data_IF_230939654445
#
_entry.id   IF_230939654445
#
_cell.length_a   1.000
_cell.length_b   1.000
_cell.length_c   1.000
_cell.angle_alpha   90.00
_cell.angle_beta   90.00
_cell.angle_gamma   90.00
#
_symmetry.space_group_name_H-M   'P 1'
#
loop_
_entity.id
_entity.type
_entity.pdbx_description
1 polymer ?
#
# COMPACT_ATOMS: atom_id res chain seq x y z
N UNK A 1 5.60 -10.32 19.73
CA UNK A 1 4.69 -8.77 19.34
C UNK A 1 3.35 -9.36 18.32
N UNK A 2 3.76 -10.68 17.56
CA UNK A 2 2.45 -10.84 16.42
C UNK A 2 0.86 -10.85 17.06
N UNK A 3 0.93 -11.68 18.31
CA UNK A 3 0.04 -12.28 19.49
C UNK A 3 -0.89 -11.01 19.85
N UNK A 4 -0.02 -9.82 20.31
CA UNK A 4 -0.61 -8.99 21.02
C UNK A 4 -1.25 -7.82 19.61
N UNK A 5 -0.86 -7.35 18.54
CA UNK A 5 -1.22 -6.64 18.04
C UNK A 5 -2.06 -7.41 16.48
N UNK A 6 -2.48 -8.48 16.47
CA UNK A 6 -2.86 -9.58 15.16
C UNK A 6 -3.98 -10.38 16.01
N UNK A 7 -3.47 -11.22 17.23
CA UNK A 7 -4.28 -12.59 17.84
C UNK A 7 -3.87 -12.65 16.92
N UNK A 8 -5.25 -14.25 15.98
CA UNK A 8 -4.63 -15.38 15.54
C UNK A 8 -4.79 -15.07 13.67
N UNK A 9 -3.69 -15.32 12.97
CA UNK A 9 -3.38 -14.95 11.66
C UNK A 9 -4.60 -15.64 11.22
N UNK A 10 -5.28 -15.17 10.03
CA UNK A 10 -5.92 -16.04 8.91
C UNK A 10 -5.45 -16.68 8.32
N UNK A 11 -5.41 -17.83 7.34
CA UNK A 11 -5.03 -18.75 6.60
C UNK A 11 -4.12 -17.99 5.05
N UNK A 12 -5.51 -16.93 4.57
CA UNK A 12 -4.91 -15.83 3.79
C UNK A 12 -3.99 -15.00 3.93
N UNK A 13 -3.94 -14.60 5.21
CA UNK A 13 -2.68 -13.72 5.41
C UNK A 13 -1.60 -14.42 5.96
N UNK A 14 -1.79 -15.75 6.33
CA UNK A 14 -0.33 -16.24 5.69
C UNK A 14 0.25 -16.93 4.97
N UNK A 15 -0.92 -17.00 3.86
CA UNK A 15 -0.38 -17.17 2.77
C UNK A 15 0.17 -15.90 1.48
N UNK A 16 -0.22 -15.05 1.80
CA UNK A 16 0.04 -13.78 1.49
C UNK A 16 1.64 -13.31 1.95
N UNK A 17 1.33 -13.87 3.21
CA UNK A 17 3.13 -13.25 3.68
C UNK A 17 3.83 -14.43 3.44
N UNK A 18 4.03 -15.14 3.36
CA UNK A 18 5.04 -16.35 2.71
C UNK A 18 5.22 -16.44 1.47
N UNK A 19 4.29 -15.53 0.58
CA UNK A 19 4.53 -15.68 -0.89
C UNK A 19 5.61 -14.34 -1.17
N UNK A 20 4.84 -13.12 -0.26
CA UNK A 20 5.60 -12.04 -0.28
C UNK A 20 7.15 -11.89 0.42
N UNK A 21 7.12 -12.65 1.24
CA UNK A 21 8.56 -13.32 2.27
C UNK A 21 9.78 -13.72 1.45
N UNK A 22 9.07 -14.42 0.72
CA UNK A 22 9.76 -15.38 -0.43
C UNK A 22 10.48 -14.29 -1.55
N UNK A 23 9.41 -13.58 -2.22
CA UNK A 23 10.26 -12.36 -2.82
C UNK A 23 11.38 -12.09 -2.56
N UNK A 24 10.71 -10.92 -1.34
CA UNK A 24 11.78 -10.16 -0.57
C UNK A 24 13.19 -10.82 -0.35
N UNK A 25 13.03 -12.30 0.31
CA UNK A 25 14.33 -12.82 0.65
C UNK A 25 15.40 -12.86 -0.88
N UNK A 26 14.55 -13.31 -1.95
CA UNK A 26 15.19 -13.89 -3.08
C UNK A 26 15.81 -11.96 -3.64
N UNK A 27 15.02 -11.45 -3.36
CA UNK A 27 15.68 -9.46 -3.97
C UNK A 27 17.03 -9.05 -2.50
N UNK A 28 16.89 -9.76 -1.60
CA UNK A 28 18.26 -9.32 -0.91
C UNK A 28 18.88 -10.18 -1.22
N UNK A 29 19.03 -11.38 -1.97
CA UNK A 29 19.89 -11.92 -1.86
C UNK A 29 20.28 -11.74 -2.99
N UNK A 30 20.23 -10.93 -4.29
CA UNK A 30 20.33 -10.41 -5.22
C UNK A 30 21.24 -8.66 -4.88
N UNK A 31 20.55 -8.02 -3.62
CA UNK A 31 21.39 -7.24 -3.13
C UNK A 31 23.03 -8.00 -2.88
N UNK A 32 22.70 -8.91 -2.08
CA UNK A 32 24.26 -9.07 -1.55
C UNK A 32 25.12 -9.59 -2.97
N UNK A 33 24.96 -9.85 -4.08
CA UNK A 33 25.82 -10.34 -4.53
C UNK A 33 26.31 -8.88 -5.15
N UNK A 34 25.41 -7.57 -5.13
CA UNK A 34 26.03 -6.02 -5.19
C UNK A 34 26.70 -5.53 -4.37
N UNK A 35 26.59 -5.60 -3.18
CA UNK A 35 26.96 -5.25 -1.87
C UNK A 35 27.60 -6.59 -0.97
N UNK A 36 28.51 -7.47 -1.83
CA UNK A 36 29.02 -8.24 -1.24
C UNK A 36 30.54 -8.14 -0.21
N UNK A 37 31.20 -7.11 -0.84
CA UNK A 37 32.05 -6.63 0.18
C UNK A 37 32.12 -5.64 1.37
N UNK A 38 30.45 -5.71 1.75
CA UNK A 38 29.83 -5.20 2.87
C UNK A 38 29.08 -5.82 3.70
N UNK A 39 29.10 -7.08 3.19
CA UNK A 39 28.80 -8.34 4.10
C UNK A 39 29.29 -8.11 5.50
N UNK A 40 28.62 -8.05 6.32
CA UNK A 40 28.67 -8.04 7.68
C UNK A 40 27.71 -8.41 8.85
N UNK A 41 27.75 -8.79 9.86
CA UNK A 41 26.61 -9.39 10.91
C UNK A 41 25.52 -8.03 11.04
N UNK A 42 25.97 -7.09 11.01
CA UNK A 42 25.56 -5.63 11.21
C UNK A 42 24.36 -5.66 9.55
N UNK A 43 25.25 -5.95 8.60
CA UNK A 43 24.33 -5.53 7.61
C UNK A 43 22.93 -7.32 7.84
N UNK A 44 23.25 -7.84 7.88
CA UNK A 44 22.12 -9.14 8.39
C UNK A 44 21.10 -8.86 9.42
N UNK A 45 21.45 -8.56 10.55
CA UNK A 45 20.49 -7.86 11.66
C UNK A 45 19.64 -6.50 11.11
N UNK A 46 20.42 -5.37 9.86
CA UNK A 46 19.47 -4.43 9.46
C UNK A 46 18.35 -4.98 8.31
N UNK A 47 18.80 -6.04 7.82
CA UNK A 47 18.16 -7.04 6.68
C UNK A 47 16.61 -7.44 7.54
N UNK A 48 17.31 -8.41 8.45
CA UNK A 48 16.08 -9.12 9.17
C UNK A 48 14.94 -7.97 9.89
N UNK A 49 15.61 -7.02 10.39
CA UNK A 49 14.76 -5.90 10.90
C UNK A 49 13.54 -5.26 9.97
N UNK A 50 14.74 -4.62 8.61
CA UNK A 50 13.52 -4.57 7.79
C UNK A 50 12.46 -5.69 7.09
N UNK A 51 12.69 -7.08 6.83
CA UNK A 51 12.27 -8.10 6.96
C UNK A 51 10.77 -8.34 7.70
N UNK A 52 11.01 -7.89 9.06
CA UNK A 52 10.47 -8.21 9.89
C UNK A 52 9.46 -6.52 9.79
N UNK A 53 9.49 -5.37 9.60
CA UNK A 53 8.81 -4.28 9.41
C UNK A 53 7.92 -4.51 8.35
N UNK A 54 8.06 -4.78 7.13
CA UNK A 54 7.78 -5.43 5.91
C UNK A 54 6.59 -6.28 6.16
N UNK A 55 7.18 -7.42 7.12
CA UNK A 55 5.98 -8.53 7.86
C UNK A 55 4.49 -7.68 8.46
N UNK A 56 4.85 -7.00 9.33
CA UNK A 56 3.86 -5.65 9.79
C UNK A 56 3.21 -5.09 8.75
N UNK A 57 3.97 -4.18 7.94
CA UNK A 57 3.12 -3.40 6.94
C UNK A 57 2.00 -4.32 6.04
N UNK A 58 2.81 -5.55 5.47
CA UNK A 58 1.83 -6.68 4.96
C UNK A 58 0.39 -6.71 5.74
N UNK A 59 0.31 -7.15 6.89
CA UNK A 59 -0.16 -7.71 7.57
C UNK A 59 -1.09 -6.61 8.15
N UNK A 60 -0.64 -5.14 7.91
CA UNK A 60 -1.63 -4.17 8.49
C UNK A 60 -2.41 -4.00 6.93
N UNK A 61 -1.86 -3.76 6.25
CA UNK A 61 -2.39 -3.89 4.58
C UNK A 61 -3.75 -5.30 4.60
N UNK A 62 -3.54 -6.47 4.75
CA UNK A 62 -4.62 -7.04 4.63
C UNK A 62 -5.61 -7.13 6.10
N UNK A 63 -5.49 -7.04 6.98
CA UNK A 63 -6.00 -6.61 8.19
C UNK A 63 -7.14 -5.48 7.52
N UNK A 64 -6.74 -3.83 7.06
CA UNK A 64 -7.72 -2.93 6.92
C UNK A 64 -8.75 -2.83 5.47
N UNK A 65 -8.03 -3.87 4.87
CA UNK A 65 -8.52 -4.33 3.70
C UNK A 65 -9.78 -5.37 3.91
N UNK A 66 -9.56 -6.28 4.85
CA UNK A 66 -10.47 -6.96 5.50
C UNK A 66 -11.77 -6.26 6.06
N UNK A 67 -11.68 -5.06 6.75
CA UNK A 67 -12.26 -3.96 6.80
C UNK A 67 -14.04 -4.01 6.04
N UNK A 68 -13.19 -3.47 4.96
CA UNK A 68 -14.22 -4.14 3.68
C UNK A 68 -15.11 -4.80 3.67
N UNK A 69 -14.95 -6.07 3.95
CA UNK A 69 -16.10 -7.21 3.75
C UNK A 69 -16.46 -7.74 5.41
N UNK A 70 -16.30 -6.85 6.58
CA UNK A 70 -16.21 -7.55 7.51
C UNK A 70 -17.64 -6.33 8.06
N UNK A 71 -18.97 -6.71 8.46
CA UNK A 71 -19.55 -5.86 9.07
C UNK A 71 -19.66 -5.14 10.92
N UNK A 72 -18.79 -6.19 11.06
CA UNK A 72 -18.87 -5.92 12.65
C UNK A 72 -17.25 -5.71 13.06
N UNK A 73 -17.05 -4.60 13.38
CA UNK A 73 -15.40 -4.62 13.39
C UNK A 73 -15.37 -3.69 15.21
N UNK A 74 -14.97 -4.05 16.29
CA UNK A 74 -14.82 -4.11 17.54
C UNK A 74 -14.00 -3.22 17.65
N UNK A 75 -14.20 -2.35 18.35
CA UNK A 75 -12.89 -1.40 18.96
C UNK A 75 -11.69 -1.75 19.67
N UNK A 76 -11.70 -2.62 20.31
CA UNK A 76 -10.09 -3.26 20.18
C UNK A 76 -9.87 -3.67 19.09
N UNK A 77 -9.86 -3.65 17.94
CA UNK A 77 -9.37 -4.05 16.68
C UNK A 77 -8.85 -2.60 15.75
N UNK A 78 -9.83 -1.66 16.14
CA UNK A 78 -9.51 -0.27 15.87
C UNK A 78 -8.45 0.36 16.38
N UNK A 79 -8.19 -0.09 18.24
CA UNK A 79 -7.43 0.83 18.84
C UNK A 79 -6.01 -0.49 18.29
N UNK A 80 -5.90 -1.75 17.80
CA UNK A 80 -4.93 -2.58 17.86
C UNK A 80 -4.24 -1.75 16.35
N UNK A 81 -5.06 -1.81 15.38
CA UNK A 81 -4.37 -1.63 14.14
C UNK A 81 -3.83 0.35 13.91
N UNK A 82 -4.82 1.20 14.42
CA UNK A 82 -3.83 2.41 14.91
C UNK A 82 -2.92 2.59 15.61
N UNK A 83 -2.88 1.97 16.80
CA UNK A 83 -1.59 1.81 17.43
C UNK A 83 -0.64 0.84 16.37
N UNK A 84 -0.42 0.08 15.57
CA UNK A 84 0.53 -0.42 14.99
C UNK A 84 0.92 0.43 13.94
N UNK A 85 -0.01 0.83 13.10
CA UNK A 85 -0.19 2.20 12.21
C UNK A 85 0.82 3.50 12.37
N UNK A 86 0.58 3.99 13.80
CA UNK A 86 1.28 4.69 14.80
C UNK A 86 3.07 4.25 14.68
N UNK A 87 2.83 3.29 15.01
CA UNK A 87 4.25 2.81 15.62
C UNK A 87 5.37 2.22 14.36
N UNK A 88 4.44 1.59 13.30
CA UNK A 88 4.82 1.72 11.89
C UNK A 88 5.54 2.94 11.35
N UNK A 89 4.87 3.61 11.09
CA UNK A 89 5.39 5.10 11.00
C UNK A 89 5.99 5.83 11.48
N UNK A 90 6.11 5.65 13.07
CA UNK A 90 7.23 6.41 13.43
C UNK A 90 8.55 5.80 12.90
N UNK A 91 8.37 4.56 13.43
CA UNK A 91 10.19 3.69 12.96
C UNK A 91 10.50 3.76 11.59
N UNK A 92 9.60 4.23 10.57
CA UNK A 92 10.00 3.91 9.32
C UNK A 92 10.77 5.62 9.14
N UNK A 93 9.80 6.74 10.13
CA UNK A 93 10.29 7.99 9.73
C UNK A 93 11.57 8.00 10.33
N UNK A 94 11.79 7.66 11.87
CA UNK A 94 13.46 7.27 12.11
C UNK A 94 14.54 6.67 11.45
N UNK A 95 14.03 5.77 10.66
CA UNK A 95 14.69 4.68 10.08
C UNK A 95 14.95 5.93 8.56
N UNK A 96 14.19 6.39 8.07
CA UNK A 96 14.72 6.88 6.85
C UNK A 96 15.70 8.23 7.29
N UNK A 97 14.95 9.00 8.23
CA UNK A 97 15.95 9.86 9.08
C UNK A 97 17.72 9.30 9.18
N UNK A 98 17.53 8.62 10.14
CA UNK A 98 18.75 7.51 10.03
C UNK A 98 19.45 7.72 8.67
N UNK A 99 18.74 6.40 7.86
CA UNK A 99 19.42 6.38 6.51
C UNK A 99 20.10 7.64 5.98
N UNK A 100 19.03 8.95 5.43
CA UNK A 100 19.92 10.02 5.14
C UNK A 100 21.00 10.86 6.19
N UNK A 101 20.78 10.80 7.38
CA UNK A 101 22.01 11.62 7.75
C UNK A 101 23.72 10.35 7.89
N UNK A 102 22.98 8.83 7.61
CA UNK A 102 24.33 8.12 7.54
C UNK A 102 24.77 8.50 6.04
N UNK A 103 24.26 8.37 5.20
CA UNK A 103 24.53 8.72 3.27
C UNK A 103 24.59 9.93 3.54
N UNK A 104 24.78 10.93 4.33
CA UNK A 104 25.36 12.69 3.96
C UNK A 104 26.87 12.51 4.82
N UNK A 105 26.96 11.73 5.77
CA UNK A 105 28.02 11.79 6.44
C UNK A 105 29.35 10.57 6.52
N UNK A 106 28.89 9.56 5.57
CA UNK A 106 30.26 8.31 5.43
C UNK A 106 29.76 8.13 3.85
N UNK A 107 28.76 8.70 3.11
CA UNK A 107 28.62 8.90 1.56
C UNK A 107 27.70 7.80 1.31
N UNK A 108 27.64 7.07 0.11
CA UNK A 108 26.47 6.38 -0.88
C UNK A 108 27.15 5.07 -0.16
N UNK A 109 26.16 3.91 0.17
CA UNK A 109 26.65 2.81 0.80
C UNK A 109 25.18 1.89 0.74
N UNK A 110 25.22 0.89 1.11
CA UNK A 110 23.89 0.13 1.64
C UNK A 110 22.93 0.54 2.46
N UNK A 111 23.10 1.95 3.28
CA UNK A 111 22.33 2.36 3.76
C UNK A 111 21.52 3.39 2.61
N UNK A 112 21.49 3.32 1.46
CA UNK A 112 20.82 3.75 0.40
C UNK A 112 19.78 3.02 0.02
N UNK A 113 20.41 1.78 -0.28
CA UNK A 113 18.98 0.76 -0.45
C UNK A 113 17.81 0.74 0.48
N UNK A 114 18.81 0.60 2.01
CA UNK A 114 17.79 0.66 3.44
C UNK A 114 16.64 1.71 3.42
N UNK A 115 17.47 2.94 3.38
CA UNK A 115 16.35 4.31 3.22
C UNK A 115 15.81 4.35 1.88
N UNK A 116 16.05 3.70 0.83
CA UNK A 116 14.82 3.90 -0.05
C UNK A 116 13.82 2.29 0.48
N UNK A 117 14.38 1.54 0.72
CA UNK A 117 13.06 0.31 1.47
C UNK A 117 12.28 1.01 2.27
N UNK A 118 12.89 1.60 3.33
CA UNK A 118 12.03 2.46 4.41
C UNK A 118 11.41 3.69 4.01
N UNK A 119 11.46 4.48 2.96
CA UNK A 119 10.63 5.31 2.32
C UNK A 119 9.37 4.94 1.30
N UNK A 120 9.73 3.46 1.34
CA UNK A 120 8.43 3.26 0.07
C UNK A 120 7.64 2.06 1.20
N UNK A 121 7.96 2.05 2.73
CA UNK A 121 7.17 1.24 3.70
C UNK A 121 6.47 2.68 4.21
N UNK A 122 7.35 3.67 4.02
CA UNK A 122 6.48 4.91 4.65
C UNK A 122 5.26 5.42 3.34
N UNK A 123 5.63 5.14 2.51
CA UNK A 123 4.49 5.16 1.25
C UNK A 123 3.26 4.16 1.43
N UNK A 124 3.84 3.03 2.06
CA UNK A 124 2.80 2.05 2.40
C UNK A 124 1.90 1.77 4.03
N UNK A 125 2.31 2.94 4.94
CA UNK A 125 1.67 2.66 5.69
C UNK A 125 0.84 4.04 5.57
N UNK A 126 1.42 5.08 5.13
CA UNK A 126 0.33 6.36 4.51
C UNK A 126 -1.13 6.12 3.48
N UNK A 127 -0.86 4.30 2.58
CA UNK A 127 -1.83 3.99 1.50
C UNK A 127 -2.76 3.58 2.83
N UNK A 128 -2.58 2.46 3.60
CA UNK A 128 -3.24 1.38 4.72
C UNK A 128 -4.12 2.57 5.48
N UNK A 129 -3.42 3.80 5.83
CA UNK A 129 -3.72 5.47 7.23
C UNK A 129 -4.99 5.59 5.85
N UNK A 130 -4.59 6.18 4.83
CA UNK A 130 -6.06 6.16 4.35
C UNK A 130 -6.82 5.84 3.86
N UNK A 131 -6.52 4.54 3.40
CA UNK A 131 -7.91 3.82 3.42
C UNK A 131 -8.62 3.44 4.50
N UNK A 132 -7.77 2.91 5.52
CA UNK A 132 -8.25 2.61 6.86
C UNK A 132 -9.32 4.14 7.05
N UNK A 133 -9.38 5.04 7.09
CA UNK A 133 -10.41 6.04 7.50
C UNK A 133 -11.23 5.86 6.45
N UNK A 134 -11.27 5.91 5.00
CA UNK A 134 -12.29 5.50 4.04
C UNK A 134 -13.13 4.62 4.67
N UNK A 135 -12.50 3.40 5.21
CA UNK A 135 -13.54 1.97 5.39
C UNK A 135 -14.11 2.59 6.77
N UNK A 136 -13.46 3.23 7.66
CA UNK A 136 -13.83 3.53 8.92
C UNK A 136 -15.26 4.69 9.03
N UNK A 137 -14.96 5.74 7.94
CA UNK A 137 -15.86 6.58 7.13
C UNK A 137 -17.00 6.07 6.50
N UNK A 138 -17.12 5.04 5.92
CA UNK A 138 -18.18 4.00 5.02
C UNK A 138 -19.27 3.53 6.24
N UNK A 139 -18.29 2.44 7.03
CA UNK A 139 -19.00 2.03 7.78
C UNK A 139 -19.60 2.28 8.97
N UNK A 140 -19.65 3.83 9.25
CA UNK A 140 -20.73 4.86 10.09
C UNK A 140 -21.73 5.48 9.35
N UNK A 141 -21.51 5.74 7.89
CA UNK A 141 -22.46 5.88 7.32
C UNK A 141 -23.46 5.24 7.28
N UNK A 142 -24.76 5.82 7.31
CA UNK A 142 -26.16 4.85 7.15
C UNK A 142 -26.90 4.51 5.10
N UNK A 143 -25.99 5.36 5.17
CA UNK A 143 -26.05 4.93 3.00
C UNK A 143 -24.78 4.58 3.13
N UNK A 144 -24.97 3.57 1.81
CA UNK A 144 -23.23 3.58 1.07
C UNK A 144 -22.46 4.57 0.62
N UNK A 145 -21.23 5.17 0.89
CA UNK A 145 -20.77 5.93 0.22
C UNK A 145 -20.94 6.35 -1.58
N UNK A 146 -21.01 6.63 -2.19
CA UNK A 146 -21.39 6.58 -3.49
C UNK A 146 -19.83 7.18 -4.33
N UNK A 147 -18.74 7.41 -3.48
CA UNK A 147 -18.13 7.77 -3.86
C UNK A 147 -16.38 7.43 -3.23
N UNK A 148 -16.99 6.83 -2.86
CA UNK A 148 -15.73 5.79 -1.96
C UNK A 148 -14.57 5.00 -3.23
N UNK A 149 -15.15 4.32 -4.05
CA UNK A 149 -14.58 3.77 -4.79
C UNK A 149 -13.49 5.04 -5.60
N UNK A 150 -14.02 6.43 -5.71
CA UNK A 150 -13.58 7.39 -6.36
C UNK A 150 -12.04 7.58 -5.75
N UNK A 151 -11.92 7.86 -4.35
CA UNK A 151 -11.23 8.41 -3.47
C UNK A 151 -10.27 7.58 -3.05
N UNK A 152 -10.52 5.99 -3.45
CA UNK A 152 -9.71 4.62 -3.12
C UNK A 152 -9.17 4.89 -4.44
N UNK A 153 -9.43 5.00 -6.37
CA UNK A 153 -9.06 5.28 -6.95
C UNK A 153 -7.81 6.54 -6.90
N UNK A 154 -8.53 7.26 -6.49
CA UNK A 154 -7.27 8.67 -6.37
C UNK A 154 -6.14 8.10 -5.60
N UNK A 155 -6.28 7.39 -3.99
CA UNK A 155 -5.21 6.85 -3.29
C UNK A 155 -4.17 6.31 -3.90
N UNK A 156 -4.92 5.61 -4.75
CA UNK A 156 -3.68 4.13 -5.48
C UNK A 156 -3.38 4.73 -6.52
N UNK A 157 -3.32 6.11 -6.85
CA UNK A 157 -3.05 7.02 -8.24
C UNK A 157 -1.76 7.67 -7.46
N UNK A 158 -2.22 8.41 -6.62
CA UNK A 158 -1.28 9.51 -5.61
C UNK A 158 -0.01 8.62 -5.19
N UNK A 159 -0.19 7.61 -4.49
CA UNK A 159 0.73 6.67 -3.98
C UNK A 159 1.65 5.95 -5.20
N UNK A 160 0.67 5.53 -6.08
CA UNK A 160 1.85 4.89 -6.87
C UNK A 160 2.85 5.83 -8.09
N UNK A 161 2.15 7.33 -7.87
CA UNK A 161 3.24 7.73 -8.28
C UNK A 161 4.33 8.18 -7.81
N UNK A 162 4.00 8.55 -6.34
CA UNK A 162 5.28 8.40 -5.31
C UNK A 162 5.99 7.45 -5.27
N UNK A 163 5.46 6.21 -5.18
CA UNK A 163 6.50 5.03 -5.58
C UNK A 163 7.23 4.93 -6.79
N UNK A 164 6.77 5.46 -7.69
CA UNK A 164 7.20 5.56 -9.22
C UNK A 164 8.16 6.29 -9.63
N UNK A 165 7.74 7.33 -9.13
CA UNK A 165 9.03 9.03 -8.44
C UNK A 165 10.41 7.82 -7.51
N UNK A 166 10.05 7.61 -6.50
CA UNK A 166 11.29 6.79 -5.73
C UNK A 166 12.01 5.58 -6.39
N UNK A 167 11.15 5.18 -7.05
CA UNK A 167 11.80 3.69 -7.73
C UNK A 167 12.90 4.28 -9.03
N UNK A 168 12.45 5.72 -9.78
CA UNK A 168 13.16 6.51 -10.52
C UNK A 168 14.18 7.08 -10.28
N UNK A 169 13.99 7.93 -9.45
CA UNK A 169 15.34 8.12 -8.41
C UNK A 169 16.22 7.38 -8.01
N UNK A 170 16.08 6.54 -7.22
CA UNK A 170 17.11 5.28 -6.64
C UNK A 170 17.65 4.73 -7.51
N UNK A 171 16.63 4.30 -8.80
CA UNK A 171 17.90 3.65 -10.23
C UNK A 171 18.45 4.48 -10.30
N UNK A 172 17.80 5.66 -10.43
CA UNK A 172 19.16 6.56 -11.46
C UNK A 172 20.84 7.01 -10.49
N UNK A 173 20.50 6.88 -9.42
CA UNK A 173 21.11 7.31 -7.85
C UNK A 173 22.18 5.95 -7.89
N UNK A 174 21.62 4.44 -8.19
CA UNK A 174 22.33 3.46 -8.05
C UNK A 174 23.56 3.31 -9.26
N UNK A 175 23.07 3.48 -10.46
CA UNK A 175 23.49 3.49 -11.53
C UNK A 175 24.69 4.46 -11.40
N UNK A 176 24.78 5.92 -11.39
CA UNK A 176 25.91 6.69 -10.78
C UNK A 176 26.65 6.07 -10.13
N UNK A 177 26.69 6.05 -8.57
CA UNK A 177 26.89 5.89 -7.67
C UNK A 177 27.92 4.06 -7.24
N UNK A 178 27.18 3.22 -8.21
CA UNK A 178 26.85 1.83 -7.84
C UNK A 178 27.17 0.83 -9.04
N UNK A 179 25.93 0.06 -9.22
CA UNK A 179 26.29 -0.47 -10.07
C UNK A 179 25.00 -0.73 -10.53
N UNK A 180 24.27 -1.42 -12.01
CA UNK A 180 22.98 -1.45 -12.22
C UNK A 180 22.18 -2.46 -11.43
N UNK A 181 20.94 -1.69 -10.04
CA UNK A 181 20.82 -2.54 -9.31
C UNK A 181 19.64 -4.01 -9.69
N UNK A 182 20.33 -4.71 -9.83
CA UNK A 182 19.09 -6.06 -10.68
C UNK A 182 18.40 -6.48 -9.25
N UNK A 183 18.05 -6.44 -8.43
CA UNK A 183 17.21 -6.94 -7.43
C UNK A 183 15.71 -5.85 -7.44
N UNK A 184 16.33 -4.55 -7.51
CA UNK A 184 15.25 -3.65 -7.93
C UNK A 184 14.22 -3.37 -8.89
N UNK A 185 14.44 -4.51 -10.26
CA UNK A 185 14.04 -4.24 -11.40
C UNK A 185 12.50 -4.73 -10.85
N UNK A 186 12.51 -6.04 -10.60
CA UNK A 186 10.76 -6.50 -10.36
C UNK A 186 10.48 -5.54 -9.64
N UNK A 187 10.62 -4.80 -8.46
CA UNK A 187 8.92 -4.43 -7.58
C UNK A 187 9.25 -3.34 -8.29
N UNK A 188 10.14 -2.42 -9.44
CA UNK A 188 9.66 -1.37 -9.78
C UNK A 188 9.07 -1.44 -11.65
N UNK A 189 9.40 -2.60 -11.56
CA UNK A 189 8.17 -3.44 -12.63
C UNK A 189 6.67 -3.49 -12.47
N UNK A 190 6.64 -4.08 -10.86
CA UNK A 190 5.35 -4.01 -10.62
C UNK A 190 4.57 -2.37 -10.16
N UNK A 191 5.54 -1.78 -9.32
CA UNK A 191 5.22 -0.49 -9.34
C UNK A 191 4.84 0.48 -10.63
N UNK A 192 5.53 0.35 -11.69
CA UNK A 192 5.08 1.02 -12.76
C UNK A 192 4.19 0.43 -13.44
N UNK A 193 3.55 -1.19 -13.53
CA UNK A 193 2.43 -1.51 -13.86
C UNK A 193 0.70 -1.10 -13.15
N UNK A 194 1.27 -1.58 -12.09
CA UNK A 194 -0.13 -0.90 -11.49
C UNK A 194 -0.17 0.49 -11.21
N UNK A 195 1.14 1.51 -11.48
CA UNK A 195 0.57 3.07 -11.26
C UNK A 195 -0.59 2.78 -12.93
N UNK A 196 0.42 2.81 -14.00
CA UNK A 196 -0.37 2.14 -15.32
C UNK A 196 -1.87 2.04 -15.22
N UNK A 197 -1.93 0.98 -14.50
CA UNK A 197 -3.03 0.17 -14.16
C UNK A 197 -4.35 1.13 -13.54
N UNK A 198 -3.60 1.71 -12.55
CA UNK A 198 -4.63 2.70 -11.85
C UNK A 198 -4.95 4.55 -12.48
N UNK A 199 -4.14 4.52 -13.74
CA UNK A 199 -4.37 5.22 -14.56
C UNK A 199 -5.46 5.29 -15.34
N UNK A 200 -5.28 3.66 -15.94
CA UNK A 200 -6.48 3.53 -16.52
C UNK A 200 -7.70 3.12 -16.15
N UNK A 201 -8.06 2.64 -14.95
CA UNK A 201 -8.85 2.21 -14.38
C UNK A 201 -9.78 4.02 -13.89
N UNK A 202 -8.79 5.29 -13.51
CA UNK A 202 -9.27 6.12 -13.18
C UNK A 202 -9.97 6.79 -14.63
N UNK A 203 -9.01 6.95 -15.54
CA UNK A 203 -9.90 6.99 -17.15
C UNK A 203 -11.23 6.51 -17.53
N UNK A 204 -10.99 5.18 -17.41
CA UNK A 204 -12.38 3.94 -17.56
C UNK A 204 -13.16 4.41 -16.47
N UNK A 205 -13.40 5.15 -15.49
CA UNK A 205 -13.83 5.08 -15.04
C UNK A 205 -14.83 6.58 -14.91
N UNK A 206 -13.59 7.52 -15.15
CA UNK A 206 -14.39 8.81 -15.94
C UNK A 206 -15.47 8.29 -17.17
N UNK A 207 -14.77 7.90 -18.07
CA UNK A 207 -15.46 7.39 -19.40
C UNK A 207 -17.03 6.95 -18.65
N UNK A 208 -16.83 6.00 -17.99
CA UNK A 208 -18.06 5.13 -17.97
C UNK A 208 -19.09 5.89 -16.88
N UNK A 209 -19.09 6.75 -16.11
CA UNK A 209 -19.70 7.74 -15.01
C UNK A 209 -20.50 9.04 -16.48
N UNK A 210 -19.32 9.32 -17.28
CA UNK A 210 -19.72 10.33 -18.14
C UNK A 210 -20.83 9.77 -19.23
N UNK A 211 -20.20 8.24 -19.91
CA UNK A 211 -21.28 7.59 -20.32
C UNK A 211 -22.84 7.58 -20.02
N UNK A 212 -22.45 7.08 -18.57
CA UNK A 212 -24.18 6.60 -18.03
C UNK A 212 -24.64 8.01 -18.05
N UNK A 213 -24.12 9.32 -17.14
CA UNK A 213 -25.02 10.06 -17.23
C UNK A 213 -25.53 10.79 -18.58
N UNK A 214 -25.12 10.73 -19.84
CA UNK A 214 -25.20 10.86 -20.95
C UNK A 214 -26.24 10.08 -21.99
N UNK A 215 -26.18 8.65 -21.30
CA UNK A 215 -27.02 7.46 -22.56
C UNK A 215 -28.16 7.20 -21.77
N UNK A 216 -28.17 7.17 -20.45
CA UNK A 216 -29.18 6.67 -19.27
C UNK A 216 -29.53 8.22 -18.16
N UNK A 217 -30.26 9.05 -18.64
CA UNK A 217 -30.78 10.01 -18.03
C UNK A 217 -31.65 9.65 -16.74
N UNK A 218 -31.67 10.62 -15.35
CA UNK A 218 -32.47 9.48 -14.49
C UNK A 218 -34.06 10.10 -15.04
N UNK A 219 -35.25 9.01 -14.45
CA UNK A 219 -36.49 9.22 -15.09
C UNK A 219 -37.36 10.34 -14.55
N UNK A 220 -38.12 10.85 -15.22
CA UNK A 220 -38.87 11.82 -14.97
C UNK A 220 -39.93 11.12 -13.86
N UNK A 221 -40.15 12.61 -13.32
CA UNK A 221 -41.05 12.34 -12.13
C UNK A 221 -42.84 11.74 -12.86
N UNK A 222 -43.19 12.41 -13.80
CA UNK A 222 -44.15 11.76 -14.85
C UNK A 222 -44.07 10.13 -15.56
N UNK A 223 -42.45 9.36 -15.54
CA UNK A 223 -41.96 8.52 -16.21
C UNK A 223 -41.97 7.47 -15.26
N UNK A 224 -41.79 8.29 -14.04
CA UNK A 224 -42.11 7.23 -12.57
C UNK A 224 -43.18 6.90 -12.21
N UNK A 225 -44.30 7.66 -12.53
CA UNK A 225 -46.10 7.23 -12.10
C UNK A 225 -46.13 6.60 -13.24
N UNK A 226 -45.92 6.33 -13.99
CA UNK A 226 -46.46 5.76 -15.60
C UNK A 226 -45.95 4.05 -15.30
N UNK A 227 -44.49 3.91 -14.80
CA UNK A 227 -43.95 2.67 -14.84
C UNK A 227 -44.40 2.09 -13.47
N UNK A 228 -43.97 0.78 -12.96
CA UNK A 228 -43.68 0.11 -11.81
C UNK A 228 -42.22 0.87 -10.94
N UNK A 229 -42.96 1.75 -10.17
CA UNK A 229 -42.15 2.90 -9.45
C UNK A 229 -41.80 1.69 -7.75
N UNK A 230 -41.27 0.40 -7.84
CA UNK A 230 -40.89 -0.29 -7.00
C UNK A 230 -39.64 -0.67 -7.23
N UNK A 231 -38.89 0.09 -6.35
CA UNK A 231 -37.11 -0.03 -6.52
C UNK A 231 -36.85 -1.50 -6.14
N UNK A 232 -36.33 -1.90 -7.43
CA UNK A 232 -35.58 -2.88 -7.81
C UNK A 232 -35.06 -3.88 -6.60
N UNK A 233 -33.99 -3.24 -5.52
CA UNK A 233 -32.91 -3.49 -5.04
C UNK A 233 -34.15 -3.79 -3.54
N UNK A 234 -34.82 -2.51 -3.49
CA UNK A 234 -35.49 -2.75 -2.36
C UNK A 234 -36.51 -3.33 -1.87
N UNK A 235 -37.47 -3.56 -3.23
CA UNK A 235 -38.52 -4.08 -3.64
C UNK A 235 -40.23 -3.19 -2.68
N UNK A 236 -39.65 -2.31 -2.64
CA UNK A 236 -40.90 -1.54 -1.71
C UNK A 236 -41.13 0.05 -2.95
#
# INVERSE_FOLDING_TARGET
MGKVFFGQLRAAEMEHLLERSWYAVTETCLAFTVFRDDFSPRFVALFTLLLFLKCFHWLAEDRVDFMERSPNISWLFHCRIVSLMFLLGILDFLFVSHAYHSILTRGASVQLVFGFEYAILMTMVLTIFIKYVLHSVDLQSENPWDNKAVYMLYTELFTGFIKVLLYMAFMTIMIKVHTFPLFAIRPMYLAMRQFKKAVTDAIMSRRAIRNMNTLYPDATPEELQAMDNVCIICRE
#
